data_IF_912214453126
#
_entry.id   IF_912214453126
#
_cell.length_a   1.000
_cell.length_b   1.000
_cell.length_c   1.000
_cell.angle_alpha   90.00
_cell.angle_beta   90.00
_cell.angle_gamma   90.00
#
_symmetry.space_group_name_H-M   'P 1'
#
loop_
_entity.id
_entity.type
_entity.pdbx_description
1 polymer ?
#
# COMPACT_ATOMS: atom_id res chain seq x y z
N UNK A 1 -40.75 -6.97 -49.67
CA UNK A 1 -41.11 -8.46 -48.94
C UNK A 1 -40.06 -9.21 -48.02
N UNK A 2 -40.25 -9.72 -47.19
CA UNK A 2 -41.43 -10.27 -46.41
C UNK A 2 -40.81 -10.90 -45.08
N UNK A 3 -41.82 -10.85 -44.30
CA UNK A 3 -42.42 -11.28 -43.04
C UNK A 3 -42.10 -12.83 -42.63
N UNK A 4 -41.42 -13.49 -41.69
CA UNK A 4 -42.47 -13.95 -40.55
C UNK A 4 -41.61 -14.16 -39.42
N UNK A 5 -41.32 -13.75 -37.98
CA UNK A 5 -42.12 -13.69 -37.04
C UNK A 5 -43.00 -15.04 -36.98
N UNK A 6 -42.54 -16.02 -35.38
CA UNK A 6 -43.49 -17.02 -34.45
C UNK A 6 -42.70 -17.46 -33.13
N UNK A 7 -42.36 -17.10 -32.29
CA UNK A 7 -43.77 -17.28 -31.39
C UNK A 7 -43.68 -18.54 -30.75
N UNK A 8 -43.44 -19.05 -29.47
CA UNK A 8 -44.81 -19.52 -28.65
C UNK A 8 -44.20 -20.54 -27.68
N UNK A 9 -43.88 -20.12 -26.10
CA UNK A 9 -44.49 -20.50 -25.29
C UNK A 9 -44.92 -22.02 -24.62
N UNK A 10 -44.58 -22.50 -23.59
CA UNK A 10 -45.51 -22.71 -22.64
C UNK A 10 -44.59 -23.90 -21.16
N UNK A 11 -45.05 -22.87 -20.28
CA UNK A 11 -45.69 -23.34 -19.36
C UNK A 11 -45.64 -24.22 -18.65
N UNK A 12 -45.41 -24.44 -17.42
CA UNK A 12 -46.03 -25.31 -16.30
C UNK A 12 -45.79 -26.54 -16.25
N UNK A 13 -45.11 -27.41 -14.76
CA UNK A 13 -46.29 -27.89 -13.86
C UNK A 13 -45.54 -27.93 -12.35
N UNK A 14 -46.16 -27.35 -11.41
CA UNK A 14 -45.72 -27.33 -10.22
C UNK A 14 -46.44 -28.94 -9.72
N UNK A 15 -45.55 -29.27 -8.64
CA UNK A 15 -46.41 -30.58 -7.40
C UNK A 15 -45.57 -30.72 -6.09
N UNK A 16 -46.11 -30.16 -4.94
CA UNK A 16 -45.31 -30.56 -4.07
C UNK A 16 -45.97 -31.68 -3.68
N UNK A 17 -44.70 -31.98 -2.36
CA UNK A 17 -45.81 -33.11 -1.54
C UNK A 17 -45.21 -33.02 -0.51
N UNK A 18 -45.65 -32.15 0.79
CA UNK A 18 -44.97 -31.96 2.14
C UNK A 18 -45.55 -33.63 3.20
N UNK A 19 -44.85 -33.72 4.07
CA UNK A 19 -45.08 -35.04 5.06
C UNK A 19 -44.01 -34.96 6.02
N UNK A 20 -44.73 -34.59 7.33
CA UNK A 20 -43.96 -34.51 8.64
C UNK A 20 -43.87 -35.55 9.49
N UNK A 21 -42.85 -34.81 10.67
CA UNK A 21 -42.51 -35.28 12.01
C UNK A 21 -42.11 -36.70 12.35
N UNK A 22 -41.27 -36.53 13.37
CA UNK A 22 -40.71 -37.71 14.21
C UNK A 22 -39.88 -37.17 15.06
N UNK A 23 -40.19 -36.60 16.19
CA UNK A 23 -39.14 -36.29 17.33
C UNK A 23 -38.96 -38.01 17.72
N UNK A 24 -37.12 -37.55 18.24
CA UNK A 24 -37.34 -38.52 19.61
C UNK A 24 -35.97 -38.12 19.66
N UNK A 25 -35.92 -37.94 21.20
CA UNK A 25 -35.08 -37.62 21.92
C UNK A 25 -34.30 -39.00 22.69
N UNK A 26 -33.42 -39.21 22.86
CA UNK A 26 -31.88 -39.40 23.78
C UNK A 26 -31.01 -38.76 23.91
N UNK A 27 -30.44 -38.52 24.98
CA UNK A 27 -29.36 -38.20 25.10
C UNK A 27 -28.05 -39.35 25.62
N UNK A 28 -26.82 -39.45 25.43
CA UNK A 28 -26.06 -39.90 25.95
C UNK A 28 -24.73 -38.62 26.38
N UNK A 29 -24.15 -39.14 27.32
CA UNK A 29 -23.20 -38.47 28.27
C UNK A 29 -22.02 -38.36 27.76
N UNK A 30 -20.88 -37.36 27.75
CA UNK A 30 -20.33 -37.03 27.65
C UNK A 30 -19.04 -37.97 27.79
N UNK A 31 -17.70 -37.96 26.70
CA UNK A 31 -16.61 -38.48 27.42
C UNK A 31 -15.56 -37.78 26.59
N UNK A 32 -15.06 -36.36 27.05
CA UNK A 32 -14.05 -35.89 27.33
C UNK A 32 -12.64 -36.96 26.71
N UNK A 33 -12.49 -36.17 25.43
CA UNK A 33 -10.91 -36.66 24.82
C UNK A 33 -10.26 -35.70 24.53
N UNK A 34 -8.77 -34.93 24.91
CA UNK A 34 -8.28 -34.30 24.51
C UNK A 34 -7.97 -34.43 23.09
N UNK A 35 -8.21 -33.45 22.28
CA UNK A 35 -7.89 -33.40 20.86
C UNK A 35 -7.16 -31.88 20.55
N UNK A 36 -5.96 -31.55 20.64
CA UNK A 36 -4.96 -30.54 20.55
C UNK A 36 -5.82 -29.95 19.03
N UNK A 37 -6.06 -28.60 19.52
CA UNK A 37 -6.86 -27.69 18.77
C UNK A 37 -5.90 -27.10 18.24
N UNK A 38 -5.04 -27.30 17.01
CA UNK A 38 -4.88 -26.41 16.01
C UNK A 38 -5.75 -25.18 15.66
N UNK A 39 -5.29 -24.17 16.28
CA UNK A 39 -5.96 -22.80 16.58
C UNK A 39 -5.53 -22.06 15.13
N UNK A 40 -6.70 -22.90 14.08
CA UNK A 40 -6.57 -21.82 12.89
C UNK A 40 -7.48 -20.31 13.59
N UNK A 41 -6.68 -19.47 13.77
CA UNK A 41 -6.78 -18.13 14.06
C UNK A 41 -7.82 -17.63 12.85
N UNK A 42 -9.07 -17.53 13.26
CA UNK A 42 -10.24 -16.88 12.66
C UNK A 42 -9.65 -15.19 12.33
N UNK A 43 -9.83 -14.91 11.52
CA UNK A 43 -9.32 -13.41 11.42
C UNK A 43 -10.34 -12.59 11.67
N UNK A 44 -10.99 -12.56 12.92
CA UNK A 44 -12.02 -11.49 13.57
C UNK A 44 -11.82 -10.24 12.58
N UNK A 45 -12.09 -9.55 11.96
CA UNK A 45 -12.01 -8.40 11.27
C UNK A 45 -11.50 -7.50 11.78
N UNK A 46 -10.27 -7.43 12.70
CA UNK A 46 -9.71 -5.91 12.86
C UNK A 46 -8.84 -5.69 12.30
N UNK A 47 -7.90 -4.31 12.54
CA UNK A 47 -6.71 -3.96 11.64
C UNK A 47 -5.94 -4.87 13.04
N UNK A 48 -4.74 -5.02 11.69
CA UNK A 48 -3.48 -5.70 12.22
C UNK A 48 -3.01 -5.03 13.78
N UNK A 49 -2.50 -5.61 15.05
CA UNK A 49 -1.96 -5.45 15.91
C UNK A 49 -0.63 -4.43 16.12
N UNK A 50 -0.23 -3.20 16.38
CA UNK A 50 0.62 -2.27 16.54
C UNK A 50 2.22 -2.62 16.96
N UNK A 51 2.17 -3.50 17.77
CA UNK A 51 3.30 -4.64 18.37
C UNK A 51 3.80 -5.97 18.05
N UNK A 52 3.01 -6.02 16.77
CA UNK A 52 3.42 -7.06 15.92
C UNK A 52 3.75 -7.14 14.87
N UNK A 53 4.85 -6.47 14.15
CA UNK A 53 5.42 -5.89 12.91
C UNK A 53 5.64 -7.78 11.83
N UNK A 54 5.21 -6.98 11.06
CA UNK A 54 5.40 -8.66 10.30
C UNK A 54 6.54 -7.91 9.12
N UNK A 55 6.58 -8.61 7.69
CA UNK A 55 7.93 -8.27 6.62
C UNK A 55 7.29 -7.03 6.15
N UNK A 56 8.46 -6.30 6.10
CA UNK A 56 8.07 -4.59 5.45
C UNK A 56 8.49 -4.92 3.66
N UNK A 57 7.73 -4.99 3.00
CA UNK A 57 7.33 -4.30 1.17
C UNK A 57 8.06 -3.17 1.27
N UNK A 58 8.72 -3.17 0.21
CA UNK A 58 9.50 -2.02 -0.88
C UNK A 58 8.65 -1.62 -1.76
N UNK A 59 7.72 -0.83 -2.42
CA UNK A 59 7.58 -0.32 -3.27
C UNK A 59 8.30 0.56 -4.33
N UNK A 60 8.94 0.54 -5.61
CA UNK A 60 9.47 0.76 -6.08
C UNK A 60 8.78 2.31 -6.91
N UNK A 61 9.35 2.97 -7.38
CA UNK A 61 8.47 4.09 -8.51
C UNK A 61 8.38 3.79 -9.83
N UNK A 62 8.25 4.73 -10.61
CA UNK A 62 8.19 4.91 -11.69
C UNK A 62 9.40 4.68 -12.25
N UNK A 63 9.37 3.57 -13.56
CA UNK A 63 10.63 2.72 -14.32
C UNK A 63 11.25 1.96 -12.93
N UNK A 64 10.71 1.17 -12.11
CA UNK A 64 10.50 -0.05 -11.04
C UNK A 64 11.84 -0.05 -10.37
N UNK A 65 13.30 0.87 -10.85
CA UNK A 65 14.25 0.44 -10.38
C UNK A 65 14.22 0.40 -8.67
N UNK A 66 15.03 -0.88 -8.67
CA UNK A 66 15.09 -1.39 -7.00
C UNK A 66 16.45 -1.34 -5.90
N UNK A 67 17.60 -0.38 -6.63
CA UNK A 67 19.17 -0.31 -6.42
C UNK A 67 18.70 0.60 -5.24
N UNK A 68 18.37 1.72 -4.56
CA UNK A 68 18.03 2.43 -4.05
C UNK A 68 17.06 2.09 -2.61
N UNK A 69 16.40 1.28 -3.17
CA UNK A 69 15.32 0.73 -2.27
C UNK A 69 15.87 -0.35 -1.73
N UNK A 70 16.65 -1.30 -2.34
CA UNK A 70 17.55 -2.06 -2.03
C UNK A 70 18.39 -2.11 -0.68
N UNK A 71 19.48 -0.76 -0.75
CA UNK A 71 19.58 -0.07 0.32
C UNK A 71 18.90 0.20 1.58
N UNK A 72 17.63 0.71 1.38
CA UNK A 72 16.77 0.90 2.38
C UNK A 72 16.64 -0.55 2.97
N UNK A 73 16.40 -1.80 2.40
CA UNK A 73 15.85 -2.79 2.59
C UNK A 73 16.60 -3.05 3.79
N UNK A 74 18.35 -3.26 3.09
CA UNK A 74 19.35 -3.70 3.75
C UNK A 74 19.34 -2.93 5.12
N UNK A 75 19.19 -1.37 5.55
CA UNK A 75 19.25 -1.15 7.14
C UNK A 75 17.80 -2.09 7.75
N UNK A 76 17.15 -1.92 7.20
CA UNK A 76 15.23 -2.55 7.82
C UNK A 76 16.13 -4.03 8.18
N UNK A 77 16.73 -4.71 7.08
CA UNK A 77 17.22 -5.89 7.32
C UNK A 77 18.21 -6.28 8.81
N UNK A 78 19.00 -4.88 9.27
CA UNK A 78 19.79 -4.88 10.04
C UNK A 78 18.94 -4.97 11.62
N UNK A 79 17.51 -4.43 11.32
CA UNK A 79 17.28 -4.20 12.61
C UNK A 79 16.59 -5.63 13.04
N UNK A 80 16.56 -6.55 12.18
CA UNK A 80 16.21 -8.02 12.72
C UNK A 80 15.02 -8.35 11.83
N UNK A 81 14.23 -7.42 10.87
CA UNK A 81 13.22 -7.44 10.24
C UNK A 81 13.36 -7.99 8.85
N UNK A 82 12.38 -8.89 8.62
CA UNK A 82 12.20 -9.17 7.28
C UNK A 82 12.04 -7.90 5.92
N UNK A 83 12.62 -7.95 5.38
CA UNK A 83 12.14 -6.77 4.16
C UNK A 83 12.17 -7.10 2.59
N UNK A 84 11.14 -7.05 1.30
CA UNK A 84 11.58 -7.45 0.51
C UNK A 84 11.37 -5.90 -0.77
N UNK A 85 12.07 -6.35 -1.42
CA UNK A 85 11.36 -5.26 -2.21
C UNK A 85 10.66 -5.67 -3.55
N UNK A 86 9.49 -5.18 -3.85
CA UNK A 86 8.50 -5.64 -4.92
C UNK A 86 9.34 -5.89 -6.43
N UNK A 87 9.21 -6.14 -6.57
CA UNK A 87 9.74 -6.38 -8.70
C UNK A 87 8.23 -6.23 -9.00
N UNK A 88 8.17 -4.86 -9.91
CA UNK A 88 7.10 -4.70 -10.85
C UNK A 88 7.36 -4.99 -12.18
N UNK A 89 6.05 -5.26 -13.05
CA UNK A 89 6.22 -6.27 -14.16
C UNK A 89 6.63 -5.53 -15.40
N UNK A 90 7.21 -5.55 -16.22
CA UNK A 90 8.24 -4.73 -17.26
C UNK A 90 8.79 -4.08 -16.71
N UNK A 91 9.59 -2.27 -16.97
CA UNK A 91 9.82 -1.70 -16.46
C UNK A 91 9.36 -1.09 -15.59
N UNK A 92 8.30 -0.79 -14.90
CA UNK A 92 7.25 -0.53 -13.83
C UNK A 92 6.75 0.72 -14.35
N UNK A 93 6.83 1.06 -15.71
CA UNK A 93 5.79 1.96 -16.34
C UNK A 93 4.39 1.52 -16.71
N UNK A 94 3.86 0.35 -16.87
CA UNK A 94 2.59 0.14 -16.92
C UNK A 94 1.69 0.52 -16.11
N UNK A 95 0.37 0.21 -15.72
CA UNK A 95 -0.71 0.38 -15.27
C UNK A 95 -0.37 0.50 -13.74
N UNK A 96 -0.83 1.72 -12.70
CA UNK A 96 -0.40 1.36 -11.28
C UNK A 96 -1.33 0.42 -10.79
N UNK A 97 -2.64 0.38 -11.15
CA UNK A 97 -3.59 -0.69 -10.64
C UNK A 97 -3.13 -1.91 -10.86
N UNK A 98 -2.45 -2.43 -11.90
CA UNK A 98 -1.73 -3.64 -11.75
C UNK A 98 -0.47 -4.04 -11.27
N UNK A 99 0.23 -2.51 -10.91
CA UNK A 99 1.01 -2.78 -9.87
C UNK A 99 0.78 -2.86 -8.53
N UNK A 100 -0.35 -2.56 -7.91
CA UNK A 100 -1.35 -2.95 -6.68
C UNK A 100 -1.54 -4.07 -6.91
N UNK A 101 -2.00 -4.86 -7.92
CA UNK A 101 -2.16 -6.41 -8.09
C UNK A 101 -1.01 -7.23 -7.43
N UNK A 102 0.43 -7.04 -8.10
CA UNK A 102 1.35 -7.26 -7.54
C UNK A 102 1.91 -7.23 -6.04
N UNK A 103 2.14 -6.12 -6.04
CA UNK A 103 1.71 -5.69 -4.37
C UNK A 103 1.32 -6.56 -3.29
N UNK A 104 -0.42 -6.25 -3.93
CA UNK A 104 -1.13 -7.65 -3.07
C UNK A 104 -0.86 -9.16 -3.00
N UNK A 105 -0.27 -10.03 -4.19
CA UNK A 105 0.14 -10.96 -3.98
C UNK A 105 1.35 -11.02 -3.84
N UNK A 106 2.34 -10.09 -3.54
CA UNK A 106 3.24 -10.18 -1.95
C UNK A 106 2.98 -10.47 -0.53
N UNK A 107 2.00 -9.33 -0.44
CA UNK A 107 1.93 -9.25 0.88
C UNK A 107 0.63 -10.68 1.02
N UNK A 108 0.30 -11.25 0.43
CA UNK A 108 -0.74 -12.44 0.36
C UNK A 108 0.07 -13.53 1.06
N UNK A 109 1.30 -13.65 -0.07
CA UNK A 109 2.38 -14.50 -0.03
C UNK A 109 2.88 -14.07 1.42
N UNK A 110 3.67 -13.15 1.94
CA UNK A 110 3.91 -13.10 3.28
C UNK A 110 2.83 -13.63 4.59
N UNK A 111 1.37 -13.52 4.60
CA UNK A 111 0.24 -13.38 5.51
C UNK A 111 0.32 -14.83 5.26
N UNK A 112 -0.15 -15.52 4.30
CA UNK A 112 0.10 -16.99 3.85
C UNK A 112 1.17 -17.84 4.65
N UNK A 113 2.88 -17.38 4.60
CA UNK A 113 3.86 -17.42 5.41
C UNK A 113 3.56 -17.72 6.22
N UNK A 114 2.40 -17.15 7.24
CA UNK A 114 2.50 -16.96 8.67
C UNK A 114 2.87 -15.82 9.27
N UNK A 115 3.00 -14.40 8.56
CA UNK A 115 3.02 -12.82 8.79
C UNK A 115 1.67 -12.27 9.58
N UNK A 116 2.07 -11.86 10.51
CA UNK A 116 1.00 -11.53 11.42
C UNK A 116 0.16 -10.44 10.54
N UNK A 117 1.11 -9.11 9.67
CA UNK A 117 0.84 -8.32 9.00
C UNK A 117 1.77 -7.46 7.97
N UNK A 118 1.75 -7.00 7.75
CA UNK A 118 3.02 -6.26 6.69
C UNK A 118 3.03 -4.87 7.27
N UNK A 119 4.06 -4.06 7.38
CA UNK A 119 4.56 -2.64 6.68
C UNK A 119 4.49 -2.70 5.19
N UNK A 120 3.81 -1.41 4.55
CA UNK A 120 4.29 -1.36 3.41
C UNK A 120 5.30 0.26 2.89
N UNK A 121 6.79 -0.04 2.61
CA UNK A 121 6.83 1.35 1.84
C UNK A 121 7.18 1.83 0.67
N UNK A 122 6.14 2.75 0.13
CA UNK A 122 6.08 3.05 -1.46
C UNK A 122 7.26 4.53 -1.53
N UNK A 123 7.93 4.26 -2.75
CA UNK A 123 8.78 5.26 -2.89
C UNK A 123 7.97 5.68 -4.34
N UNK A 124 8.13 7.37 -4.33
CA UNK A 124 7.49 7.65 -5.67
C UNK A 124 6.28 7.55 -5.63
N UNK A 125 6.13 6.73 -7.29
CA UNK A 125 4.86 6.05 -7.95
C UNK A 125 4.21 5.07 -6.92
N UNK A 126 5.27 4.12 -6.07
CA UNK A 126 4.93 2.74 -5.51
C UNK A 126 4.79 3.70 -4.06
N UNK A 127 4.05 4.36 -3.84
CA UNK A 127 3.53 5.33 -2.86
C UNK A 127 1.79 5.49 -2.88
N UNK A 128 1.88 5.81 -4.50
CA UNK A 128 0.63 5.59 -5.07
C UNK A 128 -0.08 3.84 -5.19
N UNK A 129 1.07 3.18 -5.83
CA UNK A 129 0.58 2.21 -5.79
C UNK A 129 0.09 1.66 -4.40
N UNK A 130 0.93 1.85 -3.58
CA UNK A 130 0.51 1.46 -1.64
C UNK A 130 -1.10 1.98 -1.18
N UNK A 131 -1.60 2.64 -1.67
CA UNK A 131 -2.39 3.38 -2.02
C UNK A 131 -3.88 2.51 -2.46
N UNK A 132 -3.62 2.64 -4.07
CA UNK A 132 -4.32 1.72 -4.47
C UNK A 132 -4.80 0.30 -3.88
N UNK A 133 -3.73 -0.45 -3.34
CA UNK A 133 -3.87 -1.35 -2.79
C UNK A 133 -4.31 -1.07 -1.44
N UNK A 134 -4.46 0.22 -0.53
CA UNK A 134 -4.72 -0.52 0.91
C UNK A 134 -6.60 0.05 0.18
N UNK A 135 -6.89 0.75 -0.61
CA UNK A 135 -7.75 0.97 -1.08
C UNK A 135 -8.85 -0.27 -1.39
N UNK A 136 -8.02 -1.10 -2.84
CA UNK A 136 -8.81 -2.08 -3.67
C UNK A 136 -9.01 -3.43 -3.00
N UNK A 137 -8.01 -3.73 -2.12
CA UNK A 137 -7.65 -4.91 -2.32
C UNK A 137 -7.12 -5.62 -0.71
N UNK A 138 -8.52 -5.07 0.38
CA UNK A 138 -8.68 -4.94 1.91
C UNK A 138 -7.12 -4.73 2.42
N UNK A 139 -6.37 -3.96 1.69
CA UNK A 139 -4.73 -3.93 2.30
C UNK A 139 -5.26 -2.80 3.47
N UNK A 140 -5.85 -2.11 3.44
CA UNK A 140 -5.98 -1.46 5.19
C UNK A 140 -6.41 -2.55 5.98
N UNK A 141 -6.95 -3.50 6.23
CA UNK A 141 -6.98 -4.91 6.90
C UNK A 141 -5.80 -5.81 7.40
N UNK A 142 -4.95 -5.49 6.59
CA UNK A 142 -3.51 -6.40 6.12
C UNK A 142 -1.95 -5.37 6.59
N UNK A 143 -2.52 -4.73 6.52
CA UNK A 143 -1.05 -3.43 6.65
C UNK A 143 -0.98 -2.85 8.50
N UNK A 144 -0.34 -3.19 8.63
CA UNK A 144 -0.07 -2.24 10.02
C UNK A 144 0.27 -0.81 9.87
N UNK A 145 1.32 -0.56 8.91
CA UNK A 145 1.55 0.65 8.80
C UNK A 145 2.06 0.82 7.40
N UNK A 146 1.67 2.26 6.99
CA UNK A 146 2.43 2.55 5.33
C UNK A 146 3.51 3.77 5.27
N UNK A 147 4.29 3.39 4.79
CA UNK A 147 5.20 4.83 4.74
C UNK A 147 5.07 5.60 3.22
N UNK A 148 5.55 6.15 3.10
CA UNK A 148 5.61 6.74 1.67
C UNK A 148 6.63 7.92 1.54
N UNK A 149 7.52 7.91 0.25
CA UNK A 149 8.38 8.87 0.35
C UNK A 149 8.38 9.28 -1.44
N UNK A 150 8.38 10.87 -0.93
CA UNK A 150 8.13 11.52 -2.37
C UNK A 150 7.42 11.24 -2.92
N UNK A 151 5.44 10.78 -2.51
CA UNK A 151 4.78 10.30 -3.38
C UNK A 151 3.67 10.82 -4.39
N UNK A 152 3.59 11.10 -5.59
CA UNK A 152 2.71 12.45 -6.35
C UNK A 152 1.19 12.28 -5.65
N UNK A 153 0.61 11.96 -4.70
CA UNK A 153 -1.07 11.97 -4.35
C UNK A 153 -1.83 12.34 -5.56
N UNK A 154 -0.90 13.72 -5.68
CA UNK A 154 -1.81 15.10 -6.20
C UNK A 154 -1.24 15.02 -8.23
N UNK A 155 -0.82 14.28 -8.23
CA UNK A 155 0.00 14.45 -9.72
C UNK A 155 1.50 14.93 -9.33
N UNK A 156 2.02 15.27 -10.85
CA UNK A 156 3.51 16.19 -10.85
C UNK A 156 2.97 16.86 -12.02
N UNK A 157 3.74 18.00 -12.25
CA UNK A 157 3.80 18.33 -13.62
C UNK A 157 4.82 17.91 -14.61
N UNK A 158 5.69 17.25 -13.95
CA UNK A 158 6.74 16.33 -15.10
C UNK A 158 5.44 15.07 -16.43
N UNK A 159 4.67 15.11 -15.32
CA UNK A 159 3.97 13.34 -16.02
C UNK A 159 2.87 14.29 -16.71
N UNK A 160 2.22 15.91 -16.41
CA UNK A 160 1.54 16.75 -17.20
C UNK A 160 2.83 17.42 -18.82
N UNK A 161 4.05 17.63 -18.51
CA UNK A 161 4.83 18.17 -19.28
C UNK A 161 5.26 16.44 -20.43
N UNK A 162 5.88 15.60 -19.99
CA UNK A 162 5.47 14.20 -21.16
C UNK A 162 4.00 13.67 -21.48
N UNK A 163 3.07 13.97 -21.32
CA UNK A 163 1.81 13.55 -21.75
C UNK A 163 1.46 14.50 -23.06
N UNK A 164 1.98 16.15 -22.75
CA UNK A 164 1.57 17.29 -23.49
C UNK A 164 2.62 17.04 -24.72
N UNK A 165 3.59 17.07 -24.18
CA UNK A 165 4.93 17.56 -25.59
C UNK A 165 5.39 16.66 -25.89
N UNK A 166 5.27 14.74 -25.21
CA UNK A 166 5.78 14.00 -26.20
C UNK A 166 4.94 12.66 -26.60
N UNK A 167 3.68 12.75 -27.13
CA UNK A 167 2.39 11.70 -27.46
C UNK A 167 3.12 10.27 -27.38
N UNK A 168 3.23 9.64 -26.77
CA UNK A 168 3.08 8.27 -27.01
C UNK A 168 4.35 7.63 -25.74
N UNK A 169 5.28 8.53 -25.44
CA UNK A 169 6.23 8.87 -24.79
C UNK A 169 5.96 8.61 -23.28
N UNK A 170 4.45 9.24 -22.49
CA UNK A 170 4.00 9.12 -21.04
C UNK A 170 2.72 7.69 -21.29
N UNK A 171 3.75 6.41 -20.77
CA UNK A 171 2.98 5.09 -20.46
C UNK A 171 1.81 5.48 -19.60
N UNK A 172 0.92 4.06 -19.62
CA UNK A 172 -0.13 4.12 -18.46
C UNK A 172 0.24 4.68 -17.08
N UNK A 173 1.09 4.69 -16.26
CA UNK A 173 1.60 5.02 -14.92
C UNK A 173 2.06 6.37 -15.04
N UNK A 174 2.64 6.95 -16.40
CA UNK A 174 2.66 8.32 -16.41
C UNK A 174 1.59 9.15 -16.55
N UNK A 175 0.79 8.27 -17.60
CA UNK A 175 -0.73 8.90 -17.71
C UNK A 175 -1.82 9.00 -16.34
N UNK A 176 -1.60 8.24 -15.62
CA UNK A 176 -2.28 8.14 -14.08
C UNK A 176 -1.60 8.81 -13.22
N UNK A 177 -0.22 9.39 -13.38
CA UNK A 177 0.33 10.48 -12.79
C UNK A 177 0.08 12.14 -13.03
N UNK A 178 -0.14 12.12 -13.93
CA UNK A 178 -0.85 13.78 -14.38
C UNK A 178 -1.67 14.16 -13.15
N UNK A 179 -1.71 15.04 -12.63
CA UNK A 179 -2.67 16.18 -12.06
C UNK A 179 -4.33 15.97 -12.09
N UNK A 180 -4.91 15.52 -11.65
CA UNK A 180 -6.27 16.33 -11.91
C UNK A 180 -6.99 14.55 -12.74
N UNK A 181 -5.71 13.51 -12.76
CA UNK A 181 -6.26 12.54 -13.52
C UNK A 181 -7.13 11.50 -13.02
N UNK A 182 -8.10 10.96 -13.47
CA UNK A 182 -9.53 10.33 -12.52
C UNK A 182 -9.05 9.31 -12.07
N UNK A 183 -8.08 8.18 -11.91
CA UNK A 183 -6.92 7.83 -10.85
C UNK A 183 -7.06 8.47 -9.35
N UNK A 184 -6.31 9.72 -9.94
CA UNK A 184 -5.74 10.37 -8.11
C UNK A 184 -6.82 10.98 -8.10
N UNK A 185 -7.30 12.01 -8.73
CA UNK A 185 -9.07 12.01 -8.05
C UNK A 185 -9.62 11.13 -7.41
N UNK A 186 -10.50 9.93 -7.76
CA UNK A 186 -10.89 8.97 -6.91
C UNK A 186 -9.43 9.21 -5.83
N UNK A 187 -8.98 8.36 -5.91
CA UNK A 187 -7.89 7.72 -4.73
C UNK A 187 -7.67 9.15 -3.76
N UNK A 188 -8.22 10.17 -4.07
CA UNK A 188 -7.56 11.19 -2.96
C UNK A 188 -8.93 12.13 -2.88
N UNK A 189 -9.82 12.05 -3.23
CA UNK A 189 -11.49 12.26 -2.76
C UNK A 189 -11.81 11.92 -1.32
N UNK A 190 -11.40 10.95 -0.72
CA UNK A 190 -11.14 10.85 0.96
C UNK A 190 -9.82 10.68 1.54
N UNK A 191 -9.93 10.94 2.78
CA UNK A 191 -8.64 10.77 3.98
C UNK A 191 -8.70 9.14 3.58
N UNK A 192 -7.72 8.97 3.67
CA UNK A 192 -6.97 7.41 4.65
C UNK A 192 -7.96 7.66 5.92
N UNK A 193 -8.39 6.29 6.13
CA UNK A 193 -8.85 5.98 7.56
C UNK A 193 -7.44 5.78 8.59
N UNK A 194 -8.12 6.50 10.14
CA UNK A 194 -6.19 6.13 11.11
C UNK A 194 -5.99 4.99 10.79
N UNK A 195 -6.67 4.06 10.50
CA UNK A 195 -5.92 2.54 10.19
C UNK A 195 -5.93 2.05 9.02
N UNK A 196 -4.76 1.48 8.14
CA UNK A 196 -3.50 1.20 8.93
C UNK A 196 -2.93 2.57 9.29
N UNK A 197 -1.88 2.77 10.10
CA UNK A 197 -1.40 4.43 9.95
C UNK A 197 -0.61 4.72 8.88
N UNK A 198 -0.88 5.90 8.58
CA UNK A 198 0.32 6.71 7.23
C UNK A 198 0.97 7.34 7.79
N UNK A 199 2.30 7.60 6.75
CA UNK A 199 3.44 8.51 7.26
C UNK A 199 3.79 8.90 5.83
N UNK A 200 3.34 10.17 5.50
CA UNK A 200 4.07 10.71 4.06
C UNK A 200 4.91 11.45 4.40
N UNK A 201 6.32 11.27 3.81
CA UNK A 201 7.54 11.96 4.08
C UNK A 201 8.11 11.88 2.52
N UNK A 202 8.57 13.37 2.41
CA UNK A 202 8.60 14.16 1.35
C UNK A 202 10.09 15.41 1.76
N UNK A 203 10.30 15.79 0.50
CA UNK A 203 11.76 16.69 1.00
C UNK A 203 10.88 18.05 -0.19
N UNK A 204 11.26 18.95 0.29
CA UNK A 204 10.98 20.55 0.09
C UNK A 204 12.20 20.67 -1.28
N UNK A 205 13.17 19.65 -1.72
CA UNK A 205 13.87 19.93 -2.71
C UNK A 205 13.43 19.14 -4.21
N UNK A 206 12.44 18.48 -4.10
CA UNK A 206 12.04 17.43 -4.95
C UNK A 206 11.44 17.90 -6.37
N UNK A 207 12.78 17.76 -7.31
CA UNK A 207 12.12 18.22 -9.07
C UNK A 207 11.55 17.24 -9.37
N UNK A 208 11.19 16.19 -8.72
CA UNK A 208 10.61 15.34 -9.74
C UNK A 208 9.15 15.33 -9.26
N UNK A 209 8.70 15.12 -7.87
CA UNK A 209 7.14 15.32 -7.93
C UNK A 209 7.07 16.73 -7.42
N UNK A 210 6.50 17.27 -8.75
CA UNK A 210 6.02 19.31 -8.26
C UNK A 210 4.80 19.33 -8.73
N UNK A 211 4.42 20.29 -7.55
CA UNK A 211 4.96 20.67 -6.52
C UNK A 211 4.62 19.61 -5.43
N UNK A 212 6.02 20.11 -4.45
CA UNK A 212 6.99 18.94 -3.49
C UNK A 212 5.59 18.43 -2.47
N UNK A 213 4.81 19.23 -2.46
CA UNK A 213 3.56 18.70 -1.33
C UNK A 213 2.71 18.37 -2.04
N UNK A 214 2.28 17.82 -3.09
CA UNK A 214 2.12 16.83 -3.93
C UNK A 214 2.09 15.70 -3.59
N UNK A 215 2.68 15.14 -2.45
CA UNK A 215 3.17 14.43 -1.37
C UNK A 215 2.17 14.13 -0.26
N UNK A 216 1.92 15.39 0.02
CA UNK A 216 0.34 15.45 0.62
C UNK A 216 -0.81 14.37 0.81
N UNK A 217 -1.19 13.69 1.90
CA UNK A 217 -2.21 12.47 1.63
C UNK A 217 -2.92 12.81 3.02
N UNK A 218 -4.26 13.28 2.58
CA UNK A 218 -5.59 14.19 4.26
C UNK A 218 -5.59 12.08 4.86
N UNK A 219 -5.74 12.35 6.22
CA UNK A 219 -5.30 11.58 7.08
C UNK A 219 -4.51 10.86 7.40
N UNK A 220 -2.74 10.98 7.16
CA UNK A 220 -1.56 10.74 6.88
C UNK A 220 -1.03 11.55 7.83
N UNK A 221 0.23 11.13 8.60
CA UNK A 221 0.65 12.09 9.73
C UNK A 221 1.68 12.78 8.26
N UNK A 222 1.59 14.16 7.75
CA UNK A 222 2.36 14.30 6.78
C UNK A 222 3.49 15.57 6.96
N UNK A 223 4.77 14.89 6.71
CA UNK A 223 6.11 15.23 7.35
C UNK A 223 7.30 15.32 5.68
N UNK A 224 6.93 17.37 5.45
CA UNK A 224 8.48 17.60 4.73
C UNK A 224 9.62 17.24 5.66
N UNK A 225 10.73 16.93 5.31
CA UNK A 225 11.96 16.19 5.88
C UNK A 225 12.83 17.12 6.36
N UNK A 226 12.64 18.81 5.84
CA UNK A 226 13.35 19.96 6.35
C UNK A 226 12.45 20.47 7.33
N UNK A 227 11.09 20.11 7.53
CA UNK A 227 10.36 20.42 8.83
C UNK A 227 11.25 19.91 10.17
N UNK A 228 11.75 18.31 9.79
CA UNK A 228 12.53 18.33 11.07
C UNK A 228 13.71 18.23 10.97
N UNK A 229 14.30 18.45 10.17
CA UNK A 229 15.81 18.92 9.72
C UNK A 229 15.92 20.21 9.25
N UNK A 230 15.71 21.68 9.68
CA UNK A 230 16.27 22.23 8.81
C UNK A 230 17.21 22.64 8.31
N UNK A 231 17.15 23.11 6.89
CA UNK A 231 18.77 23.38 5.81
C UNK A 231 19.19 21.74 5.59
N UNK A 232 18.59 20.44 5.64
CA UNK A 232 19.06 19.24 5.12
C UNK A 232 18.78 19.16 3.47
N UNK A 233 19.49 18.93 2.73
CA UNK A 233 19.59 19.02 1.18
C UNK A 233 18.61 17.47 1.32
N UNK A 234 18.34 17.21 0.50
CA UNK A 234 17.86 15.47 0.07
C UNK A 234 16.99 15.74 -1.24
N UNK A 235 17.53 15.35 -2.85
CA UNK A 235 17.01 15.18 -3.58
C UNK A 235 15.72 14.00 -3.84
N UNK A 236 14.77 13.48 -4.56
CA UNK A 236 13.98 13.19 -4.91
C UNK A 236 14.36 11.44 -5.32
N UNK A 237 15.33 11.61 -5.49
CA UNK A 237 16.21 10.18 -5.85
C UNK A 237 17.17 9.77 -5.16
N UNK A 238 17.48 10.69 -3.74
CA UNK A 238 18.28 10.81 -2.70
C UNK A 238 17.09 10.04 -1.33
N UNK A 239 16.23 9.76 -1.27
CA UNK A 239 15.34 9.61 -0.75
C UNK A 239 15.26 8.48 -0.02
N UNK A 240 15.59 7.26 -0.87
CA UNK A 240 15.73 6.05 -0.30
C UNK A 240 16.55 5.55 0.23
N UNK A 241 17.94 6.24 -0.09
CA UNK A 241 19.57 6.39 0.58
C UNK A 241 19.56 7.55 1.62
N UNK A 242 19.05 8.54 1.86
CA UNK A 242 19.37 9.34 2.69
C UNK A 242 19.24 8.99 4.14
N UNK A 243 20.21 9.13 5.17
CA UNK A 243 20.51 8.38 6.75
C UNK A 243 19.36 9.27 7.44
N UNK A 244 18.90 10.55 7.04
CA UNK A 244 17.75 11.56 7.64
C UNK A 244 16.33 10.27 7.33
N UNK A 245 16.67 9.91 6.06
CA UNK A 245 15.00 9.47 6.14
C UNK A 245 14.73 8.11 6.19
N UNK A 246 16.17 7.19 6.31
CA UNK A 246 16.47 6.25 6.69
C UNK A 246 15.89 5.98 8.05
N UNK A 247 16.64 6.93 8.73
CA UNK A 247 16.13 6.84 10.46
C UNK A 247 14.71 6.96 10.39
N UNK A 248 14.07 7.83 10.05
CA UNK A 248 12.70 8.46 10.41
C UNK A 248 11.72 7.23 9.39
N UNK A 249 12.22 6.30 8.61
CA UNK A 249 11.27 5.00 7.78
C UNK A 249 11.67 3.60 9.26
N UNK A 250 12.64 3.91 9.82
CA UNK A 250 12.82 2.47 11.03
C UNK A 250 12.13 3.15 12.24
N UNK A 251 12.08 4.26 12.44
CA UNK A 251 11.18 4.76 13.65
C UNK A 251 9.82 4.26 12.95
N UNK A 252 9.27 4.74 12.09
CA UNK A 252 7.92 4.49 11.31
C UNK A 252 7.53 2.86 11.62
N UNK A 253 8.51 2.18 10.88
CA UNK A 253 7.92 1.12 10.70
C UNK A 253 8.07 0.02 12.25
N UNK A 254 9.08 0.82 13.19
CA UNK A 254 9.49 0.05 14.51
C UNK A 254 8.00 -0.10 15.27
N UNK A 255 8.36 -0.33 16.75
CA UNK A 255 7.23 -0.76 17.76
C UNK A 255 6.03 0.17 18.21
N UNK A 256 6.96 1.45 18.29
CA UNK A 256 6.25 2.90 18.76
C UNK A 256 5.99 3.37 18.06
N UNK A 257 4.89 4.45 18.75
CA UNK A 257 3.78 4.77 17.70
C UNK A 257 4.38 5.59 16.53
N UNK A 258 3.99 6.00 15.64
CA UNK A 258 4.23 6.93 14.37
C UNK A 258 4.20 8.50 15.25
N UNK A 259 5.38 8.48 15.21
CA UNK A 259 6.00 9.91 15.70
C UNK A 259 7.09 10.79 15.53
N UNK A 260 7.08 11.01 14.03
CA UNK A 260 8.49 11.18 13.53
C UNK A 260 8.99 12.57 14.27
N UNK A 261 10.16 11.69 14.80
CA UNK A 261 10.97 13.38 15.65
C UNK A 261 12.48 13.66 14.79
N UNK A 262 13.25 14.12 14.79
CA UNK A 262 13.80 14.57 14.07
C UNK A 262 15.58 14.02 14.64
N UNK A 263 16.00 13.10 13.77
CA UNK A 263 17.35 11.63 13.43
C UNK A 263 18.55 12.64 14.56
N UNK A 264 19.20 11.81 14.96
CA UNK A 264 20.55 12.07 15.64
C UNK A 264 21.53 13.10 14.33
N UNK A 265 21.48 12.46 13.22
CA UNK A 265 21.66 12.58 11.77
C UNK A 265 21.44 13.81 11.21
N UNK A 266 20.10 15.05 11.59
CA UNK A 266 20.04 16.17 11.23
C UNK A 266 21.16 17.17 12.44
N UNK A 267 21.73 16.30 13.20
CA UNK A 267 22.66 17.44 13.67
C UNK A 267 24.01 17.52 13.23
N UNK A 268 24.11 16.33 12.51
CA UNK A 268 25.63 16.65 11.77
C UNK A 268 25.49 16.80 10.12
N UNK A 269 24.52 17.80 10.06
CA UNK A 269 24.39 18.71 8.66
C UNK A 269 24.28 19.88 9.14
N UNK A 270 24.40 20.77 10.20
CA UNK A 270 23.86 22.04 10.39
C UNK A 270 25.52 22.49 11.07
N UNK A 271 26.29 21.90 11.16
CA UNK A 271 28.02 22.21 11.54
C UNK A 271 28.74 23.04 10.35
N UNK A 272 28.42 22.75 9.35
CA UNK A 272 29.12 23.41 8.22
C UNK A 272 29.02 24.56 7.75
N UNK A 273 28.77 25.78 8.62
CA UNK A 273 28.78 27.18 8.36
C UNK A 273 30.37 28.27 8.38
#
# INVERSE_FOLDING_TARGET
>A
MGFRSLSRRRKLLAAGVAIAAGAAIAGVAALAAGGGAGGGAGRTGGYPAQDRPGPVLLVPGYGGQTGSLSVLAARIRATGRRAVVVRLPGNGTGSLVTDAGVLNAAVERALRGGAPSVDVVGYSAGGVVALIWARDDDGSAKARRVVTLGSPFHGTSLASDAAGFLPGACPAACQQLVPGSPLLAQLTETAVPGRPRWLSLWTTDDQVVMPADSARLAGAVNVPIQSLCPGHQVSHTGLPTDPVVISLVLQATGRGPISPSAPADCRNHTGGA
#
